data_IF_540020640906
#
_entry.id   IF_540020640906
#
_cell.length_a   1.000
_cell.length_b   1.000
_cell.length_c   1.000
_cell.angle_alpha   90.00
_cell.angle_beta   90.00
_cell.angle_gamma   90.00
#
_symmetry.space_group_name_H-M   'P 1'
#
loop_
_entity.id
_entity.type
_entity.pdbx_description
1 polymer ?
#
# COMPACT_ATOMS: atom_id res chain seq x y z
N UNK A 1 19.72 -0.74 -6.87
CA UNK A 1 18.31 0.11 -7.47
C UNK A 1 17.76 -0.55 -6.27
N UNK A 2 17.73 -1.48 -6.31
CA UNK A 2 16.69 -2.15 -4.63
C UNK A 2 17.45 -1.88 -3.86
N UNK A 3 18.56 -1.97 -3.55
CA UNK A 3 19.20 -1.13 -2.33
C UNK A 3 18.55 0.23 -1.96
N UNK A 4 18.29 0.85 -3.24
CA UNK A 4 18.37 2.48 -3.04
C UNK A 4 16.59 2.74 -2.85
N UNK A 5 15.33 1.56 -2.05
CA UNK A 5 14.34 1.63 -1.43
C UNK A 5 13.90 0.90 -0.41
N UNK A 6 13.79 1.12 0.64
CA UNK A 6 13.75 0.42 2.01
C UNK A 6 12.40 0.75 2.74
N UNK A 7 12.05 -0.11 3.29
CA UNK A 7 10.43 -0.03 3.98
C UNK A 7 10.98 0.07 5.63
N UNK A 8 10.34 1.36 6.08
CA UNK A 8 10.41 1.40 7.38
C UNK A 8 9.37 1.68 8.27
N UNK A 9 9.85 1.34 9.73
CA UNK A 9 8.45 2.17 10.61
C UNK A 9 8.30 3.43 10.88
N UNK A 10 7.33 4.18 10.73
CA UNK A 10 6.93 5.49 10.81
C UNK A 10 7.76 6.38 11.71
N UNK A 11 7.95 5.41 12.81
CA UNK A 11 8.54 6.08 14.08
C UNK A 11 9.78 5.76 14.21
N UNK A 12 10.75 4.85 13.38
CA UNK A 12 11.74 4.16 13.19
C UNK A 12 12.42 5.77 12.66
N UNK A 13 13.67 6.11 13.03
CA UNK A 13 14.79 7.24 12.67
C UNK A 13 15.03 6.93 10.78
N UNK A 14 15.05 7.35 10.03
CA UNK A 14 15.35 7.02 8.57
C UNK A 14 16.64 7.11 8.52
N UNK A 15 17.60 5.97 7.78
CA UNK A 15 18.62 5.83 7.87
C UNK A 15 19.79 7.05 6.90
N UNK A 16 20.62 7.74 7.10
CA UNK A 16 21.53 8.97 6.68
C UNK A 16 21.17 8.85 4.97
N UNK A 17 21.17 9.77 4.16
CA UNK A 17 21.31 9.99 2.38
C UNK A 17 19.73 8.88 2.23
N UNK A 18 18.63 8.75 3.16
CA UNK A 18 17.68 7.86 2.50
C UNK A 18 16.49 9.57 2.62
N UNK A 19 15.54 9.66 1.56
CA UNK A 19 14.72 10.46 1.88
C UNK A 19 13.44 10.22 2.28
N UNK A 20 12.76 10.08 3.35
CA UNK A 20 11.46 9.52 3.83
C UNK A 20 10.17 9.69 2.85
N UNK A 21 9.79 8.71 2.51
CA UNK A 21 7.91 8.86 1.85
C UNK A 21 6.93 8.40 2.68
N UNK A 22 6.32 9.29 3.20
CA UNK A 22 5.02 8.27 3.77
C UNK A 22 3.87 7.87 3.00
N UNK A 23 3.93 6.20 3.06
CA UNK A 23 2.54 5.61 2.03
C UNK A 23 1.34 5.29 3.02
N UNK A 24 1.06 5.37 4.20
CA UNK A 24 -0.05 5.05 5.07
C UNK A 24 -1.19 5.50 5.12
N UNK A 25 -2.38 5.45 5.39
CA UNK A 25 -3.27 6.00 5.46
C UNK A 25 -3.76 7.68 6.62
N UNK A 26 -4.36 8.05 6.57
CA UNK A 26 -4.84 9.62 7.60
C UNK A 26 -4.95 8.62 9.38
N UNK A 27 -3.73 9.47 9.53
CA UNK A 27 -3.93 9.44 11.27
C UNK A 27 -4.20 10.30 12.05
N UNK A 28 -4.21 10.48 13.25
CA UNK A 28 -4.01 11.65 14.37
C UNK A 28 -2.87 12.66 13.87
N UNK A 29 -2.83 13.56 13.11
CA UNK A 29 -1.93 14.51 13.22
C UNK A 29 -1.01 14.30 11.80
N UNK A 30 -1.25 13.42 11.01
CA UNK A 30 -0.92 13.24 9.55
C UNK A 30 -2.06 12.47 8.83
N UNK A 31 -1.80 13.35 7.38
CA UNK A 31 -2.89 13.13 6.44
C UNK A 31 -1.99 11.86 5.71
N UNK A 32 -3.32 11.14 5.25
CA UNK A 32 -3.23 9.87 4.30
C UNK A 32 -2.16 10.05 2.94
N UNK A 33 -1.19 9.13 2.59
CA UNK A 33 -0.88 9.22 1.49
C UNK A 33 -1.93 8.45 0.23
N UNK A 34 -1.70 8.91 -0.81
CA UNK A 34 -2.50 8.01 -2.36
C UNK A 34 -1.94 6.55 -2.13
N UNK A 35 -1.21 5.86 -1.39
CA UNK A 35 -0.95 4.80 -1.21
C UNK A 35 -1.46 4.04 0.33
N UNK A 36 -2.48 4.60 0.85
CA UNK A 36 -2.73 4.19 1.95
C UNK A 36 -3.75 3.05 1.62
N UNK A 37 -3.86 2.27 2.21
CA UNK A 37 -4.13 0.36 2.20
C UNK A 37 -5.59 0.54 2.62
N UNK A 38 -6.42 0.54 1.55
CA UNK A 38 -8.40 1.06 1.85
C UNK A 38 -8.77 -0.60 2.65
N UNK A 39 -8.03 -1.23 2.89
CA UNK A 39 -8.47 -2.60 3.35
C UNK A 39 -7.68 -2.37 4.94
N UNK A 40 -9.11 -2.00 5.80
CA UNK A 40 -8.26 -1.80 7.33
C UNK A 40 -8.79 -3.43 7.68
N UNK A 41 -7.88 -2.95 9.41
CA UNK A 41 -7.90 -4.01 9.94
C UNK A 41 -9.06 -4.01 11.04
N UNK A 42 -9.33 -5.39 11.70
CA UNK A 42 -10.36 -5.78 12.17
C UNK A 42 -10.35 -4.90 13.41
N UNK A 43 -11.48 -4.19 13.90
CA UNK A 43 -11.15 -3.36 15.37
C UNK A 43 -10.87 -1.87 14.31
N UNK A 44 -10.59 -1.55 13.35
CA UNK A 44 -10.32 -0.25 13.18
C UNK A 44 -11.35 0.28 12.11
N UNK A 45 -11.45 1.42 11.92
CA UNK A 45 -12.42 2.21 11.15
C UNK A 45 -12.82 1.57 9.86
N UNK A 46 -13.95 0.94 9.70
CA UNK A 46 -14.66 0.45 8.08
C UNK A 46 -14.93 1.84 7.36
N UNK A 47 -14.77 1.78 6.37
CA UNK A 47 -14.97 3.14 5.18
C UNK A 47 -15.78 2.86 3.81
N UNK A 48 -15.94 3.53 3.72
CA UNK A 48 -17.01 3.63 1.75
C UNK A 48 -16.02 2.71 1.08
N UNK A 49 -15.06 3.73 1.36
CA UNK A 49 -13.93 2.55 0.16
C UNK A 49 -13.12 1.38 0.65
N UNK A 50 -13.21 1.02 2.09
CA UNK A 50 -13.02 -0.14 2.46
C UNK A 50 -14.41 -1.51 1.52
N UNK A 51 -15.47 -0.78 2.32
CA UNK A 51 -16.83 -1.47 1.67
C UNK A 51 -15.99 -1.70 -0.25
N UNK A 52 -16.00 -0.69 -1.03
CA UNK A 52 -16.33 -0.83 -2.23
C UNK A 52 -14.79 -1.99 -2.98
N UNK A 53 -14.16 -1.65 -2.47
CA UNK A 53 -12.84 -2.84 -2.60
C UNK A 53 -12.72 -3.80 -2.02
N UNK A 54 -13.77 -4.49 -1.11
CA UNK A 54 -14.18 -5.57 -0.54
C UNK A 54 -15.34 -5.92 -1.70
N UNK A 55 -16.24 -5.40 -2.02
CA UNK A 55 -17.01 -5.74 -2.79
C UNK A 55 -16.19 -6.19 -4.31
N UNK A 56 -15.19 -5.01 -4.60
CA UNK A 56 -14.43 -5.93 -5.80
C UNK A 56 -13.82 -6.95 -5.65
N UNK A 57 -13.36 -6.93 -4.48
CA UNK A 57 -12.29 -8.41 -4.13
C UNK A 57 -13.37 -9.39 -4.31
N UNK A 58 -14.36 -9.47 -3.67
CA UNK A 58 -14.99 -10.78 -3.58
C UNK A 58 -16.22 -11.32 -5.01
N UNK A 59 -15.41 -10.45 -6.18
CA UNK A 59 -16.54 -10.53 -7.20
C UNK A 59 -14.81 -11.14 -8.00
N UNK A 60 -13.36 -11.20 -7.78
CA UNK A 60 -12.41 -11.88 -8.04
C UNK A 60 -12.34 -13.23 -8.72
N UNK A 61 -12.03 -13.48 -9.74
CA UNK A 61 -11.64 -15.11 -10.23
C UNK A 61 -10.93 -16.05 -9.36
N UNK A 62 -10.29 -15.43 -8.60
CA UNK A 62 -9.35 -16.45 -7.48
C UNK A 62 -10.41 -16.47 -6.17
N UNK A 63 -10.60 -17.95 -6.36
CA UNK A 63 -11.27 -18.24 -4.77
C UNK A 63 -11.26 -17.96 -3.46
N UNK A 64 -9.99 -17.92 -3.85
CA UNK A 64 -9.22 -17.49 -2.35
C UNK A 64 -9.31 -16.26 -1.87
N UNK A 65 -8.76 -14.73 -2.73
CA UNK A 65 -9.49 -13.67 -2.69
C UNK A 65 -10.63 -13.42 -2.44
N UNK A 66 -11.80 -14.69 -2.82
CA UNK A 66 -12.70 -14.13 -2.69
C UNK A 66 -13.65 -14.03 -1.21
N UNK A 67 -12.97 -15.59 -0.65
CA UNK A 67 -13.63 -15.99 0.94
C UNK A 67 -12.94 -14.63 1.68
N UNK A 68 -11.75 -14.16 1.40
CA UNK A 68 -10.97 -13.31 2.42
C UNK A 68 -11.46 -12.12 2.32
N UNK A 69 -12.82 -12.01 1.06
CA UNK A 69 -12.91 -10.77 0.96
C UNK A 69 -14.35 -10.64 1.40
N UNK A 70 -15.45 -11.71 1.37
CA UNK A 70 -16.44 -11.97 1.65
C UNK A 70 -16.69 -12.13 3.44
N UNK A 71 -15.63 -12.96 4.07
CA UNK A 71 -15.00 -12.84 5.99
C UNK A 71 -14.94 -11.44 6.15
N UNK A 72 -14.52 -10.60 5.19
CA UNK A 72 -14.04 -9.09 5.59
C UNK A 72 -15.19 -8.39 5.59
N UNK A 73 -15.85 -8.31 4.34
CA UNK A 73 -17.39 -8.49 4.61
C UNK A 73 -18.47 -8.20 5.93
N UNK A 74 -18.38 -9.40 6.37
CA UNK A 74 -18.90 -9.94 7.50
C UNK A 74 -18.60 -9.75 8.72
N UNK A 75 -17.20 -9.50 8.62
CA UNK A 75 -16.29 -9.26 10.13
C UNK A 75 -16.32 -7.64 10.28
N UNK A 76 -16.30 -6.97 8.73
CA UNK A 76 -15.69 -5.20 8.88
C UNK A 76 -14.36 -4.67 9.19
N UNK A 77 -13.43 -5.91 8.38
CA UNK A 77 -12.14 -6.05 8.77
C UNK A 77 -11.05 -7.35 8.48
N UNK A 78 -10.12 -6.54 7.39
CA UNK A 78 -9.14 -7.56 7.42
C UNK A 78 -8.24 -8.58 8.61
N UNK A 79 -7.29 -9.77 8.24
CA UNK A 79 -6.27 -9.62 9.43
C UNK A 79 -4.93 -9.37 8.61
N UNK A 80 -4.41 -8.82 9.24
CA UNK A 80 -3.09 -8.22 8.60
C UNK A 80 -2.34 -8.45 7.59
N UNK A 81 -2.13 -10.14 7.41
CA UNK A 81 -1.43 -10.74 6.31
C UNK A 81 -2.25 -10.29 5.03
N UNK A 82 -3.29 -10.67 4.64
CA UNK A 82 -4.29 -10.62 4.24
C UNK A 82 -4.66 -9.25 3.61
N UNK A 83 -5.13 -8.18 4.33
CA UNK A 83 -4.81 -7.17 3.88
C UNK A 83 -3.37 -6.52 3.49
N UNK A 84 -1.97 -6.47 4.00
CA UNK A 84 -0.96 -6.58 3.26
C UNK A 84 -1.03 -7.12 1.73
N UNK A 85 -1.87 -8.56 1.49
CA UNK A 85 -1.29 -9.03 0.63
C UNK A 85 -2.23 -8.76 -0.77
N UNK A 86 -3.81 -8.64 -0.27
CA UNK A 86 -5.06 -8.47 -1.35
C UNK A 86 -4.98 -6.79 -1.85
N UNK A 87 -3.76 -5.87 -1.38
CA UNK A 87 -3.70 -4.10 -1.65
C UNK A 87 -2.64 -4.67 -2.76
N UNK A 88 -2.18 -5.58 -3.26
CA UNK A 88 -1.60 -5.19 -4.62
C UNK A 88 -2.98 -5.45 -5.72
N UNK A 89 -3.66 -6.19 -5.28
CA UNK A 89 -5.07 -6.19 -6.48
C UNK A 89 -5.42 -4.93 -6.63
N UNK A 90 -6.14 -4.70 -5.16
CA UNK A 90 -6.16 -2.97 -4.73
C UNK A 90 -5.72 -1.48 -6.09
N UNK A 91 -3.94 -1.75 -5.52
CA UNK A 91 -3.06 -0.64 -6.38
C UNK A 91 -3.45 -0.92 -7.85
N UNK A 92 -3.32 -2.02 -8.45
CA UNK A 92 -3.57 -2.62 -9.54
C UNK A 92 -4.79 -2.29 -10.43
N UNK A 93 -5.39 -1.99 -9.62
CA UNK A 93 -7.09 -1.72 -10.36
C UNK A 93 -6.65 -0.13 -10.12
N UNK A 94 -6.39 0.32 -9.28
CA UNK A 94 -6.72 1.78 -8.74
C UNK A 94 -5.54 2.34 -9.93
N UNK A 95 -4.25 1.82 -9.95
CA UNK A 95 -3.74 2.54 -11.72
C UNK A 95 -4.16 2.23 -13.10
N UNK A 96 -4.81 1.04 -12.66
CA UNK A 96 -5.53 0.77 -14.07
C UNK A 96 -6.90 2.06 -14.54
N UNK A 97 -7.25 2.11 -13.53
CA UNK A 97 -8.68 3.27 -13.50
C UNK A 97 -8.47 4.46 -13.60
N UNK A 98 -7.70 4.94 -12.46
CA UNK A 98 -6.87 6.52 -12.14
C UNK A 98 -5.55 6.63 -12.19
N UNK A 99 -5.57 8.08 -12.02
CA UNK A 99 -4.26 8.54 -12.64
C UNK A 99 -3.15 8.72 -11.40
N UNK A 100 -4.03 9.24 -10.75
CA UNK A 100 -3.10 9.70 -9.28
C UNK A 100 -2.30 8.86 -8.65
N UNK A 101 -2.52 7.57 -8.61
CA UNK A 101 -1.55 6.23 -8.30
C UNK A 101 -0.87 6.25 -9.08
N UNK A 102 -0.76 6.10 -10.31
CA UNK A 102 0.13 5.46 -11.09
C UNK A 102 0.83 6.45 -11.58
N UNK A 103 0.64 8.27 -11.78
CA UNK A 103 1.40 9.83 -11.51
C UNK A 103 2.59 9.12 -9.79
N UNK A 104 2.13 9.05 -9.07
CA UNK A 104 2.54 9.17 -7.83
C UNK A 104 3.88 7.94 -7.57
N UNK A 105 3.75 6.53 -8.56
CA UNK A 105 4.45 5.78 -8.77
C UNK A 105 5.52 5.69 -9.60
N UNK A 106 5.53 6.67 -10.50
CA UNK A 106 6.50 7.43 -11.77
C UNK A 106 6.81 7.80 -11.57
N UNK A 107 6.65 9.55 -10.20
CA UNK A 107 7.52 10.14 -9.71
C UNK A 107 8.37 9.09 -8.93
N UNK A 108 7.89 8.55 -8.24
CA UNK A 108 9.16 7.70 -7.17
C UNK A 108 9.54 6.65 -7.92
N UNK A 109 9.02 5.90 -9.07
CA UNK A 109 10.54 5.97 -9.84
C UNK A 109 11.34 6.35 -10.35
N UNK A 110 11.03 7.92 -10.92
CA UNK A 110 12.10 8.77 -11.89
C UNK A 110 12.83 9.05 -10.43
N UNK A 111 12.51 9.11 -9.44
CA UNK A 111 13.63 9.57 -8.55
C UNK A 111 14.47 8.60 -8.17
N UNK A 112 14.10 7.26 -7.94
CA UNK A 112 14.84 6.24 -7.86
C UNK A 112 15.87 6.32 -9.48
N UNK A 113 15.50 6.37 -10.09
CA UNK A 113 16.13 6.16 -11.49
C UNK A 113 17.50 7.24 -11.41
N UNK A 114 17.27 8.63 -10.66
CA UNK A 114 18.05 10.14 -10.44
C UNK A 114 18.95 9.61 -9.16
N UNK A 115 18.70 8.18 -8.91
CA UNK A 115 19.86 7.67 -7.95
C UNK A 115 19.10 7.99 -6.67
N UNK A 116 17.99 8.76 -6.22
CA UNK A 116 17.82 9.07 -4.92
C UNK A 116 17.21 8.13 -4.39
N UNK A 117 17.55 7.47 -2.58
CA UNK A 117 17.65 7.03 -2.00
C UNK A 117 16.05 6.72 -1.26
N UNK A 118 14.98 6.01 -0.98
CA UNK A 118 13.66 6.07 -0.47
C UNK A 118 13.75 5.45 0.76
N UNK A 119 13.04 5.86 1.70
CA UNK A 119 12.41 4.70 2.54
C UNK A 119 11.05 5.34 3.01
N UNK A 120 10.22 4.35 2.49
CA UNK A 120 9.07 3.74 2.05
C UNK A 120 8.27 4.13 3.99
N UNK A 121 7.48 5.11 4.52
CA UNK A 121 7.35 4.85 5.49
C UNK A 121 5.62 4.59 6.03
N UNK A 122 5.97 3.51 6.63
CA UNK A 122 4.68 2.99 7.02
C UNK A 122 4.45 2.06 8.52
N UNK A 123 2.92 2.80 9.37
CA UNK A 123 3.03 2.20 10.59
C UNK A 123 3.18 0.34 10.57
N UNK A 124 2.67 -0.49 9.84
CA UNK A 124 2.65 -1.33 9.80
C UNK A 124 4.03 -2.15 10.03
N UNK A 125 4.79 -1.66 8.90
CA UNK A 125 6.55 -2.30 9.14
C UNK A 125 7.08 -2.78 10.54
N UNK A 126 7.82 -3.32 11.04
CA UNK A 126 8.32 -4.63 9.82
C UNK A 126 7.44 -6.17 9.68
N UNK A 127 6.06 -5.54 10.03
CA UNK A 127 5.14 -6.26 10.11
C UNK A 127 4.48 -7.10 8.54
N UNK A 128 3.42 -7.56 8.42
CA UNK A 128 3.47 -7.86 6.93
C UNK A 128 2.66 -6.23 6.81
N UNK A 129 3.02 -5.52 5.52
CA UNK A 129 3.02 -4.20 5.05
C UNK A 129 2.52 -3.90 3.88
N UNK A 130 1.45 -3.33 3.37
CA UNK A 130 1.39 -2.99 1.94
C UNK A 130 2.40 -2.44 1.46
N UNK A 131 3.11 -0.94 2.49
CA UNK A 131 4.87 -0.40 1.82
C UNK A 131 5.53 -1.61 1.00
N UNK A 132 5.90 -2.61 0.99
CA UNK A 132 6.09 -3.67 0.43
C UNK A 132 5.75 -3.67 -0.97
N UNK A 133 4.47 -3.93 -0.97
CA UNK A 133 3.52 -3.34 -2.16
C UNK A 133 3.78 -2.57 -3.24
N UNK A 134 3.87 -1.26 -2.60
CA UNK A 134 3.89 -0.35 -2.78
C UNK A 134 5.60 0.19 -3.43
N UNK A 135 6.86 -0.49 -2.70
CA UNK A 135 8.08 -0.92 -3.15
C UNK A 135 8.13 -1.02 -4.43
N UNK A 136 7.36 -2.25 -4.06
CA UNK A 136 7.85 -3.61 -5.18
C UNK A 136 7.19 -2.87 -6.54
N UNK A 137 5.66 -2.44 -7.03
CA UNK A 137 5.50 -1.59 -8.01
C UNK A 137 6.32 -0.74 -8.22
N UNK A 138 7.05 1.02 -7.27
CA UNK A 138 8.13 1.54 -8.20
C UNK A 138 9.13 1.11 -8.57
N UNK A 139 9.60 0.04 -8.13
CA UNK A 139 10.68 -1.00 -8.41
C UNK A 139 10.61 -1.48 -9.84
N UNK A 140 9.41 -1.94 -10.70
CA UNK A 140 8.79 -2.68 -11.58
C UNK A 140 8.48 -0.70 -12.75
N UNK A 141 8.15 0.36 -12.37
CA UNK A 141 7.77 1.37 -13.06
C UNK A 141 9.41 2.24 -13.72
N UNK A 142 10.32 1.95 -12.44
CA UNK A 142 11.64 2.33 -12.30
C UNK A 142 12.39 1.65 -13.42
N UNK A 143 11.99 0.70 -14.10
CA UNK A 143 12.98 -0.02 -14.46
C UNK A 143 12.51 -0.08 -16.33
N UNK A 144 11.23 0.30 -16.29
CA UNK A 144 10.97 0.62 -17.64
C UNK A 144 11.92 1.83 -18.04
#
# INVERSE_FOLDING_TARGET
MEENIIVTNVRAAVPAGFTPVYVGRTMPGREGSVFGNPLPLAGKRWTEEARHWSDVLARHPDARVRQVAEQALGAQGYRQGDAAQLYRLVLREQVRWGDVQLSALMDLGERLRRGERLALQCWCAPKPCHALVVRDAVLGYARR
#
